data_IF_955060110425
#
_entry.id   IF_955060110425
#
_cell.length_a   1.000
_cell.length_b   1.000
_cell.length_c   1.000
_cell.angle_alpha   90.00
_cell.angle_beta   90.00
_cell.angle_gamma   90.00
#
_symmetry.space_group_name_H-M   'P 1'
#
loop_
_entity.id
_entity.type
_entity.pdbx_description
1 polymer ?
#
# COMPACT_ATOMS: atom_id res chain seq x y z
N UNK A 1 0.51 -4.37 21.81
CA UNK A 1 0.64 -2.63 21.68
C UNK A 1 -0.03 -1.96 22.50
N UNK A 2 0.23 -1.53 23.42
CA UNK A 2 -1.00 -0.39 23.94
C UNK A 2 -1.54 0.89 22.93
N UNK A 3 -3.33 0.60 22.24
CA UNK A 3 -2.97 1.38 21.41
C UNK A 3 -3.35 3.10 22.26
N UNK A 4 -3.91 3.09 23.18
CA UNK A 4 -4.28 4.53 23.88
C UNK A 4 -3.11 5.23 24.00
N UNK A 5 -1.83 5.03 24.16
CA UNK A 5 -0.76 5.76 24.01
C UNK A 5 -0.91 6.28 22.34
N UNK A 6 -1.27 6.14 21.32
CA UNK A 6 -1.13 6.74 20.42
C UNK A 6 -2.26 7.35 19.85
N UNK A 7 -3.13 7.75 20.98
CA UNK A 7 -4.37 9.00 20.46
C UNK A 7 -4.06 10.21 20.36
N UNK A 8 -3.06 10.62 20.92
CA UNK A 8 -2.47 11.86 21.23
C UNK A 8 -1.59 11.72 20.53
N UNK A 9 -0.84 11.22 19.67
CA UNK A 9 0.53 11.04 19.01
C UNK A 9 -0.54 11.84 17.53
N UNK A 10 0.29 12.59 17.09
CA UNK A 10 -0.19 13.13 15.67
C UNK A 10 0.61 12.58 14.53
N UNK A 11 1.31 11.45 15.24
CA UNK A 11 2.09 10.44 13.65
C UNK A 11 1.04 8.91 14.04
N UNK A 12 1.07 9.01 15.17
CA UNK A 12 0.86 7.16 15.99
C UNK A 12 -1.02 6.84 15.63
N UNK A 13 -1.42 7.95 15.39
CA UNK A 13 -3.12 7.96 15.05
C UNK A 13 -2.95 7.17 13.68
N UNK A 14 -2.14 7.44 12.80
CA UNK A 14 -2.60 6.68 11.34
C UNK A 14 -2.37 5.67 11.38
N UNK A 15 -2.01 4.78 12.68
CA UNK A 15 -1.69 3.59 12.39
C UNK A 15 -3.38 2.77 12.32
N UNK A 16 -4.05 3.63 12.74
CA UNK A 16 -5.36 3.44 12.70
C UNK A 16 -6.49 3.47 11.55
N UNK A 17 -6.15 4.64 11.32
CA UNK A 17 -6.28 5.02 10.03
C UNK A 17 -7.42 3.55 8.93
N UNK A 18 -8.77 3.84 8.60
CA UNK A 18 -8.74 3.19 7.83
C UNK A 18 -8.79 3.09 6.17
N UNK A 19 -8.31 2.16 5.70
CA UNK A 19 -7.25 1.38 4.43
C UNK A 19 -8.30 1.38 3.05
N UNK A 20 -9.92 1.66 3.85
CA UNK A 20 -11.01 1.54 2.59
C UNK A 20 -10.95 2.28 2.27
N UNK A 21 -11.38 2.65 0.56
CA UNK A 21 -11.64 3.69 -0.26
C UNK A 21 -12.53 4.54 0.40
N UNK A 22 -12.03 6.41 0.54
CA UNK A 22 -12.83 7.48 0.98
C UNK A 22 -12.96 8.39 0.22
N UNK A 23 -13.58 9.57 -0.05
CA UNK A 23 -13.62 10.37 -1.09
C UNK A 23 -13.11 11.52 -0.68
N UNK A 24 -12.84 12.65 -1.88
CA UNK A 24 -12.14 14.17 -1.38
C UNK A 24 -10.52 14.05 -2.27
N UNK A 25 -9.95 12.37 -2.34
CA UNK A 25 -8.61 12.08 -2.74
C UNK A 25 -9.00 12.26 -4.57
N UNK A 26 -8.32 13.29 -5.15
CA UNK A 26 -8.56 13.39 -6.67
C UNK A 26 -7.09 12.99 -7.38
N UNK A 27 -7.01 12.56 -8.69
CA UNK A 27 -6.21 12.15 -9.42
C UNK A 27 -4.63 13.41 -9.14
N UNK A 28 -5.29 14.71 -9.34
CA UNK A 28 -4.34 15.64 -9.10
C UNK A 28 -3.73 16.28 -7.72
N UNK A 29 -4.47 15.89 -6.50
CA UNK A 29 -3.66 15.56 -5.07
C UNK A 29 -2.62 14.56 -5.38
N UNK A 30 -3.34 13.22 -6.14
CA UNK A 30 -2.06 12.36 -6.18
C UNK A 30 -0.97 12.32 -7.09
N UNK A 31 -1.33 13.33 -8.26
CA UNK A 31 -0.07 13.45 -9.31
C UNK A 31 0.93 14.64 -8.66
N UNK A 32 0.47 15.55 -7.69
CA UNK A 32 1.21 16.36 -6.85
C UNK A 32 2.23 15.33 -5.89
N UNK A 33 1.76 14.36 -5.61
CA UNK A 33 2.63 13.17 -4.70
C UNK A 33 3.09 12.34 -5.23
N UNK A 34 2.53 11.79 -6.69
CA UNK A 34 4.20 11.23 -7.39
C UNK A 34 4.94 11.79 -8.59
N UNK A 35 5.02 13.20 -8.21
CA UNK A 35 5.99 14.14 -9.28
C UNK A 35 7.50 13.63 -8.79
N UNK A 36 8.47 13.40 -9.51
CA UNK A 36 9.14 13.05 -9.74
C UNK A 36 9.33 11.78 -9.30
N UNK A 37 8.33 11.00 -9.03
CA UNK A 37 8.57 9.81 -8.96
C UNK A 37 8.58 8.42 -9.87
N UNK A 38 9.81 8.99 -10.58
CA UNK A 38 10.28 7.61 -11.58
C UNK A 38 9.27 6.71 -12.17
N UNK A 39 9.01 5.90 -12.68
CA UNK A 39 7.82 5.30 -12.74
C UNK A 39 6.31 5.17 -12.64
N UNK A 40 6.15 5.72 -11.30
CA UNK A 40 4.81 6.61 -11.15
C UNK A 40 4.71 7.60 -11.48
N UNK A 41 5.19 8.61 -11.83
CA UNK A 41 5.13 10.01 -12.68
C UNK A 41 3.86 9.97 -12.99
N UNK A 42 2.99 10.71 -12.50
CA UNK A 42 1.68 11.27 -13.88
C UNK A 42 0.55 10.12 -13.49
N UNK A 43 0.86 9.05 -12.77
CA UNK A 43 0.02 8.19 -12.52
C UNK A 43 -1.44 8.05 -11.41
N UNK A 44 -1.57 9.23 -11.12
CA UNK A 44 -2.83 9.85 -10.34
C UNK A 44 -3.92 8.94 -10.68
N UNK A 45 -4.04 8.95 -11.60
CA UNK A 45 -5.70 8.46 -12.21
C UNK A 45 -5.75 7.08 -12.17
N UNK A 46 -4.99 6.54 -12.37
CA UNK A 46 -4.91 4.81 -12.64
C UNK A 46 -4.82 4.45 -11.13
N UNK A 47 -4.17 4.98 -9.89
CA UNK A 47 -4.26 4.93 -8.39
C UNK A 47 -5.48 5.10 -8.38
N UNK A 48 -6.58 6.17 -8.30
CA UNK A 48 -7.47 6.13 -8.20
C UNK A 48 -8.86 5.19 -8.71
N UNK A 49 -8.30 4.89 -9.73
CA UNK A 49 -9.41 4.37 -10.38
C UNK A 49 -9.16 2.83 -9.58
N UNK A 50 -7.67 2.15 -9.83
CA UNK A 50 -7.71 0.75 -8.63
C UNK A 50 -8.18 0.86 -7.40
N UNK A 51 -8.02 1.82 -6.98
CA UNK A 51 -8.03 2.34 -5.19
C UNK A 51 -10.06 2.50 -4.93
N UNK A 52 -10.53 2.65 -6.13
CA UNK A 52 -12.07 3.16 -6.18
C UNK A 52 -13.06 1.36 -6.70
N UNK A 53 -12.36 1.27 -7.47
CA UNK A 53 -12.75 -0.51 -7.95
C UNK A 53 -12.54 -1.83 -6.76
N UNK A 54 -11.16 -1.24 -6.14
CA UNK A 54 -10.73 -2.53 -4.85
C UNK A 54 -11.11 -1.98 -3.79
N UNK A 55 -11.96 -0.54 -3.51
CA UNK A 55 -11.78 -0.14 -2.10
C UNK A 55 -10.97 -0.03 -1.51
N UNK A 56 -10.16 0.40 -1.87
CA UNK A 56 -8.72 1.44 -1.12
C UNK A 56 -8.62 2.24 -1.08
N UNK A 57 -8.01 2.86 -0.10
CA UNK A 57 -7.70 4.54 0.88
C UNK A 57 -6.64 4.75 -0.46
N UNK A 58 -6.98 6.02 -1.63
CA UNK A 58 -5.90 5.96 -2.80
C UNK A 58 -4.60 6.91 -1.99
N UNK A 59 -4.55 7.78 -1.04
CA UNK A 59 -3.40 7.66 -0.22
C UNK A 59 -2.15 6.93 0.34
N UNK A 60 -2.82 5.74 0.91
CA UNK A 60 -2.17 4.39 1.40
C UNK A 60 -1.38 3.94 -0.09
N UNK A 61 -2.45 3.76 -1.08
CA UNK A 61 -1.95 2.69 -1.90
C UNK A 61 -0.87 3.26 -2.72
N UNK A 62 -1.13 4.60 -2.77
CA UNK A 62 0.17 6.04 -3.39
C UNK A 62 1.48 5.86 -2.69
N UNK A 63 1.61 5.81 -1.19
CA UNK A 63 2.32 6.13 0.11
C UNK A 63 3.28 4.95 -0.04
N UNK A 64 2.24 3.68 -0.65
CA UNK A 64 3.16 2.50 -0.43
C UNK A 64 3.80 1.89 -1.95
N UNK A 65 3.09 2.20 -2.62
CA UNK A 65 3.79 2.20 -4.38
C UNK A 65 5.59 3.10 -3.48
N UNK A 66 5.20 4.27 -3.53
CA UNK A 66 6.45 5.08 -3.34
C UNK A 66 7.18 4.49 -2.57
N UNK A 67 6.97 3.66 -1.30
CA UNK A 67 8.27 3.21 -0.86
C UNK A 67 8.60 2.12 -1.04
N UNK A 68 7.34 1.34 -1.72
CA UNK A 68 8.45 -0.26 -2.07
C UNK A 68 9.51 0.12 -2.89
N UNK A 69 9.20 1.08 -3.95
CA UNK A 69 9.96 1.25 -4.87
C UNK A 69 10.68 2.17 -5.16
N UNK A 70 11.01 2.76 -4.02
CA UNK A 70 11.85 3.53 -3.84
C UNK A 70 11.94 4.72 -4.85
N UNK A 71 10.72 5.13 -4.43
CA UNK A 71 9.86 6.22 -5.35
C UNK A 71 10.13 6.24 -6.89
N UNK A 72 9.74 4.96 -6.97
CA UNK A 72 9.57 4.10 -8.45
C UNK A 72 10.66 4.30 -9.59
N UNK A 73 12.09 3.83 -8.28
CA UNK A 73 13.49 3.65 -8.98
C UNK A 73 13.83 2.42 -9.16
N UNK A 74 13.10 1.40 -8.61
CA UNK A 74 13.38 0.34 -8.42
C UNK A 74 13.41 -0.22 -10.00
N UNK A 75 14.62 -1.68 -10.00
CA UNK A 75 14.05 -2.17 -11.43
C UNK A 75 12.94 -2.63 -11.52
N UNK A 76 12.20 -3.39 -10.61
CA UNK A 76 10.79 -4.09 -10.51
C UNK A 76 10.01 -3.15 -11.59
N UNK A 77 10.03 -1.53 -10.95
CA UNK A 77 8.61 -0.71 -11.14
C UNK A 77 9.26 0.33 -12.21
N UNK A 78 10.59 -0.03 -13.06
CA UNK A 78 11.09 0.87 -14.20
C UNK A 78 10.28 0.19 -15.35
N UNK A 79 10.18 -1.34 -14.98
CA UNK A 79 9.68 -2.14 -16.18
C UNK A 79 11.06 -3.17 -16.15
N UNK A 80 10.79 -4.70 -16.08
CA UNK A 80 11.86 -5.36 -16.47
C UNK A 80 11.57 -6.20 -17.38
N UNK A 81 12.54 -7.56 -18.49
CA UNK A 81 12.25 -8.15 -19.18
C UNK A 81 11.63 -9.72 -18.09
N UNK A 82 11.04 -10.22 -18.86
CA UNK A 82 10.54 -11.55 -18.59
C UNK A 82 10.00 -12.38 -19.44
N UNK A 83 10.33 -13.80 -19.80
CA UNK A 83 9.59 -14.20 -20.96
C UNK A 83 9.36 -13.63 -22.32
N UNK A 84 10.03 -12.54 -22.79
CA UNK A 84 9.95 -11.95 -23.63
C UNK A 84 8.43 -10.67 -23.82
N UNK A 85 8.27 -10.26 -22.67
CA UNK A 85 7.63 -9.53 -22.39
C UNK A 85 8.40 -8.45 -21.30
N UNK A 86 7.97 -6.83 -21.21
CA UNK A 86 8.46 -5.72 -20.23
C UNK A 86 7.04 -6.28 -19.19
N UNK A 87 7.50 -6.31 -18.09
CA UNK A 87 6.54 -6.38 -16.56
C UNK A 87 6.84 -5.60 -15.58
N UNK A 88 5.93 -5.42 -14.97
CA UNK A 88 6.11 -3.97 -14.14
C UNK A 88 5.42 -4.39 -12.38
N UNK A 89 6.09 -3.74 -11.54
CA UNK A 89 5.42 -4.58 -9.98
C UNK A 89 6.16 -3.48 -9.25
N UNK A 90 4.86 -2.42 -8.92
CA UNK A 90 4.90 -1.59 -7.75
C UNK A 90 4.44 -1.81 -6.32
N UNK A 91 4.88 -2.84 -5.63
CA UNK A 91 4.66 -3.12 -4.54
C UNK A 91 5.36 -4.48 -3.76
N UNK A 92 6.30 -4.66 -4.74
CA UNK A 92 7.27 -6.04 -4.28
C UNK A 92 6.18 -7.53 -4.41
N UNK A 93 5.35 -7.14 -4.88
CA UNK A 93 4.38 -8.41 -5.12
C UNK A 93 5.33 -9.75 -5.17
N UNK A 94 5.31 -11.10 -4.44
CA UNK A 94 6.05 -12.13 -4.87
C UNK A 94 7.43 -12.22 -5.17
N UNK A 95 8.47 -10.86 -4.94
CA UNK A 95 9.46 -10.51 -4.44
C UNK A 95 9.90 -10.75 -2.93
N UNK A 96 11.19 -12.07 -3.02
CA UNK A 96 11.13 -12.67 -1.86
C UNK A 96 12.62 -12.37 -1.52
N UNK A 97 13.05 -11.71 -0.15
CA UNK A 97 14.43 -11.36 -0.07
C UNK A 97 15.96 -12.54 -0.69
N UNK A 98 16.24 -12.34 -1.58
CA UNK A 98 17.59 -12.84 -1.84
C UNK A 98 18.04 -12.41 -3.45
N UNK A 99 18.95 -12.97 -4.08
CA UNK A 99 19.43 -12.94 -5.24
C UNK A 99 18.56 -13.13 -6.44
N UNK A 100 17.46 -13.57 -5.89
CA UNK A 100 16.24 -14.05 -7.67
C UNK A 100 15.18 -12.67 -6.61
N UNK A 101 15.35 -12.02 -6.14
CA UNK A 101 14.34 -11.09 -6.01
C UNK A 101 13.35 -10.36 -6.44
N UNK A 102 14.45 -9.84 -7.71
CA UNK A 102 13.26 -9.04 -9.20
C UNK A 102 12.95 -10.24 -9.78
N UNK A 103 13.81 -11.46 -9.89
CA UNK A 103 13.28 -12.09 -10.97
C UNK A 103 11.83 -13.19 -10.65
N UNK A 104 11.85 -13.39 -9.21
CA UNK A 104 10.76 -13.52 -8.70
C UNK A 104 9.38 -12.70 -8.39
N UNK A 105 9.53 -11.22 -8.37
CA UNK A 105 8.79 -10.24 -8.69
C UNK A 105 8.76 -10.35 -10.24
N UNK A 106 9.19 -10.53 -10.84
CA UNK A 106 8.88 -10.25 -12.51
C UNK A 106 8.11 -11.67 -12.69
N UNK A 107 8.08 -12.78 -12.57
CA UNK A 107 7.32 -14.02 -12.68
C UNK A 107 6.03 -13.71 -12.29
N UNK A 108 6.00 -13.38 -10.75
CA UNK A 108 4.71 -12.50 -10.63
C UNK A 108 4.07 -11.57 -11.31
N UNK A 109 4.32 -10.59 -11.33
CA UNK A 109 3.78 -9.58 -12.47
C UNK A 109 3.67 -10.48 -14.14
N UNK A 110 4.20 -11.10 -14.58
CA UNK A 110 3.51 -11.97 -15.85
C UNK A 110 2.83 -13.15 -15.44
N UNK A 111 2.98 -13.65 -14.64
CA UNK A 111 1.36 -14.54 -14.46
C UNK A 111 0.08 -13.76 -14.10
N UNK A 112 0.24 -12.54 -13.45
CA UNK A 112 -0.80 -12.00 -13.51
C UNK A 112 -1.26 -10.49 -14.25
N UNK A 113 -0.03 -10.43 -15.62
CA UNK A 113 -0.35 -9.82 -16.59
C UNK A 113 -0.24 -8.37 -16.29
N UNK A 114 0.42 -8.37 -15.71
CA UNK A 114 1.11 -6.78 -15.20
C UNK A 114 2.03 -6.09 -16.52
N UNK A 115 1.96 -6.26 -17.76
CA UNK A 115 2.32 -5.44 -18.94
C UNK A 115 2.72 -3.79 -19.38
N UNK A 116 1.76 -3.42 -18.23
CA UNK A 116 2.19 -2.01 -18.30
C UNK A 116 1.76 -1.30 -17.23
N UNK A 117 2.13 -0.06 -16.78
CA UNK A 117 2.09 0.51 -15.41
C UNK A 117 0.49 0.51 -15.06
N UNK A 118 -0.08 0.75 -15.29
CA UNK A 118 -1.16 0.64 -14.81
C UNK A 118 -1.99 -0.83 -15.00
N UNK A 119 -2.08 -1.61 -15.38
CA UNK A 119 -2.04 -3.05 -15.14
C UNK A 119 -1.55 -3.35 -13.91
N UNK A 120 -0.26 -2.87 -13.85
CA UNK A 120 0.59 -3.31 -12.25
C UNK A 120 0.15 -2.56 -10.89
N UNK A 121 -0.67 -1.04 -11.07
CA UNK A 121 -1.18 -0.31 -10.11
C UNK A 121 -2.43 -1.24 -9.73
N UNK A 122 -3.52 -1.57 -11.06
CA UNK A 122 -4.46 -2.09 -10.86
C UNK A 122 -4.66 -3.08 -10.32
N UNK A 123 -3.70 -4.18 -10.65
CA UNK A 123 -3.04 -5.76 -9.87
C UNK A 123 -2.92 -5.64 -8.21
N UNK A 124 -2.02 -5.10 -8.09
CA UNK A 124 -1.08 -4.78 -7.01
C UNK A 124 -2.23 -4.26 -5.95
N UNK A 125 -3.23 -3.15 -6.15
CA UNK A 125 -4.38 -2.85 -5.50
C UNK A 125 -5.35 -3.96 -5.24
N UNK A 126 -5.62 -4.99 -6.58
CA UNK A 126 -6.81 -5.76 -6.32
C UNK A 126 -6.63 -6.64 -4.90
N UNK A 127 -4.76 -7.38 -5.49
CA UNK A 127 -3.73 -8.18 -4.24
C UNK A 127 -3.70 -7.41 -2.92
N UNK A 128 -3.73 -6.28 -2.95
CA UNK A 128 -3.82 -5.96 -1.35
C UNK A 128 -5.50 -5.86 -0.82
N UNK A 129 -6.26 -5.61 -2.05
CA UNK A 129 -7.60 -5.54 -1.68
C UNK A 129 -7.73 -6.86 -1.07
N UNK A 130 -7.80 -8.13 -1.43
CA UNK A 130 -8.28 -9.38 -1.48
C UNK A 130 -7.57 -10.16 -0.63
N UNK A 131 -6.12 -9.36 -0.31
CA UNK A 131 -5.19 -10.73 0.69
C UNK A 131 -5.53 -9.98 2.06
N UNK A 132 -5.94 -8.82 2.54
CA UNK A 132 -5.65 -7.58 3.56
C UNK A 132 -7.17 -6.58 3.83
N UNK A 133 -7.27 -6.06 2.75
CA UNK A 133 -8.15 -4.93 3.83
C UNK A 133 -9.63 -5.13 3.26
N UNK A 134 -10.54 -6.40 2.65
CA UNK A 134 -11.04 -6.47 2.51
C UNK A 134 -11.68 -7.94 2.57
N UNK A 135 -10.80 -8.75 3.35
CA UNK A 135 -10.98 -10.28 3.82
C UNK A 135 -12.00 -9.98 5.35
N UNK A 136 -12.07 -11.03 5.23
CA UNK A 136 -13.39 -11.75 6.49
C UNK A 136 -12.71 -10.98 7.60
N UNK A 137 -11.37 -11.09 7.77
CA UNK A 137 -10.44 -10.97 9.12
C UNK A 137 -10.18 -9.10 8.97
N UNK A 138 -10.55 -8.66 7.89
CA UNK A 138 -10.54 -6.71 7.54
C UNK A 138 -9.79 -6.65 8.36
N UNK A 139 -8.20 -6.61 7.59
CA UNK A 139 -6.89 -6.10 8.19
C UNK A 139 -6.98 -4.75 7.42
N UNK A 140 -7.81 -3.89 7.98
CA UNK A 140 -8.41 -2.81 7.01
C UNK A 140 -7.57 -1.69 7.93
N UNK A 141 -6.13 -1.46 8.54
CA UNK A 141 -5.63 -0.60 9.28
C UNK A 141 -4.19 -0.81 9.27
N UNK A 142 -2.88 -0.08 8.90
CA UNK A 142 -1.87 -0.75 9.28
C UNK A 142 -1.64 -1.12 10.79
N UNK A 143 -2.26 -1.00 11.35
CA UNK A 143 -2.04 -1.87 12.45
C UNK A 143 -2.41 -2.79 12.57
N UNK A 144 -4.04 -3.19 12.29
CA UNK A 144 -3.89 -4.22 12.23
C UNK A 144 -3.23 -5.29 10.60
N UNK A 145 -3.29 -4.68 9.47
CA UNK A 145 -1.84 -5.59 8.57
C UNK A 145 -0.58 -5.91 9.31
N UNK A 146 -0.05 -5.19 9.99
CA UNK A 146 1.09 -5.20 10.76
C UNK A 146 0.88 -6.70 11.84
N UNK A 147 0.01 -6.55 12.64
CA UNK A 147 0.02 -6.99 14.23
C UNK A 147 -1.02 -8.38 14.19
N UNK A 148 -2.11 -8.64 13.20
CA UNK A 148 -3.47 -9.28 12.70
C UNK A 148 -3.17 -10.29 13.65
N UNK A 149 -3.57 -9.88 14.67
CA UNK A 149 -3.30 -11.47 16.36
C UNK A 149 -4.51 -11.59 15.94
N UNK A 150 -4.44 -13.38 16.00
CA UNK A 150 -5.28 -14.25 16.12
C UNK A 150 -6.23 -14.51 17.39
N UNK A 151 -6.91 -14.87 17.19
CA UNK A 151 -7.61 -15.28 18.57
C UNK A 151 -7.27 -15.70 19.66
N UNK A 152 -6.04 -16.29 19.58
CA UNK A 152 -4.98 -16.41 20.90
C UNK A 152 -4.10 -15.15 21.04
N UNK A 153 -4.07 -14.09 19.94
CA UNK A 153 -2.96 -12.95 20.69
C UNK A 153 -2.27 -13.78 19.72
N UNK A 154 -1.63 -14.43 18.87
CA UNK A 154 -0.42 -14.87 17.87
C UNK A 154 -1.03 -14.10 16.81
N UNK A 155 0.51 -13.31 16.24
CA UNK A 155 0.36 -12.71 14.77
C UNK A 155 0.12 -13.46 13.20
N UNK A 156 -0.73 -13.83 12.68
CA UNK A 156 -0.59 -14.53 11.68
C UNK A 156 -1.17 -13.51 10.27
N UNK A 157 -0.61 -14.08 9.02
CA UNK A 157 -0.73 -13.24 8.10
C UNK A 157 -0.07 -11.62 7.82
N UNK A 158 0.81 -11.82 8.77
CA UNK A 158 1.30 -9.92 8.63
C UNK A 158 1.90 -9.62 7.13
N UNK A 159 1.32 -8.27 6.69
CA UNK A 159 2.52 -7.81 5.51
C UNK A 159 3.63 -7.55 5.78
N UNK A 160 4.28 -6.89 6.64
CA UNK A 160 5.70 -7.25 5.83
C UNK A 160 6.41 -7.98 7.27
N UNK A 161 7.71 -8.66 7.48
CA UNK A 161 8.85 -8.62 8.78
C UNK A 161 9.71 -7.31 9.52
N UNK A 162 9.66 -6.50 8.72
CA UNK A 162 9.82 -4.95 9.44
C UNK A 162 9.06 -4.89 10.24
N UNK A 163 9.47 -4.29 11.98
CA UNK A 163 8.97 -3.55 12.94
C UNK A 163 8.53 -2.48 12.89
N UNK A 164 8.94 -1.47 11.92
CA UNK A 164 9.02 -0.18 11.65
C UNK A 164 8.33 -0.31 10.56
N UNK A 165 8.24 -0.85 9.20
CA UNK A 165 7.30 -0.99 8.57
C UNK A 165 5.68 -0.22 8.63
N UNK A 166 5.09 0.22 9.25
CA UNK A 166 3.75 0.74 10.02
C UNK A 166 4.10 2.13 10.24
N UNK A 167 5.35 2.48 10.90
CA UNK A 167 6.22 3.89 10.58
C UNK A 167 6.16 4.71 9.20
N UNK A 168 7.35 3.28 9.02
CA UNK A 168 7.60 3.96 7.54
C UNK A 168 6.36 4.73 6.28
N UNK A 169 5.33 3.88 7.12
CA UNK A 169 3.89 3.93 5.41
C UNK A 169 3.36 5.19 6.30
N UNK A 170 3.16 5.37 7.62
CA UNK A 170 2.67 6.73 8.02
C UNK A 170 3.30 7.66 7.62
N UNK A 171 4.59 7.70 7.24
CA UNK A 171 5.03 9.14 7.23
C UNK A 171 4.81 9.44 5.50
N UNK A 172 5.22 8.33 5.07
CA UNK A 172 4.80 8.56 3.70
C UNK A 172 2.69 8.69 3.28
N UNK A 173 2.22 8.13 3.72
CA UNK A 173 0.62 8.25 4.03
C UNK A 173 0.62 9.82 4.56
N UNK A 174 1.00 10.16 5.28
CA UNK A 174 1.02 11.88 5.32
C UNK A 174 1.00 12.97 4.84
N UNK A 175 2.24 12.77 3.88
CA UNK A 175 2.84 13.46 2.83
C UNK A 175 2.02 13.53 1.60
N UNK A 176 1.46 11.95 1.50
CA UNK A 176 0.52 12.28 0.45
C UNK A 176 -0.82 13.04 1.13
N UNK A 177 -1.35 12.77 2.40
CA UNK A 177 -2.51 13.89 2.80
C UNK A 177 -2.39 14.73 2.83
N UNK A 178 -0.85 15.54 3.08
CA UNK A 178 -0.84 17.21 3.11
C UNK A 178 -0.91 17.56 2.09
N UNK A 179 -1.23 17.09 1.09
CA UNK A 179 -1.43 17.17 -0.53
C UNK A 179 -3.28 17.34 -0.59
N UNK A 180 -3.73 16.39 -0.21
CA UNK A 180 -5.35 16.16 0.04
C UNK A 180 -6.16 16.66 1.45
N UNK A 181 -6.59 18.28 1.36
CA UNK A 181 -7.36 18.68 2.42
C UNK A 181 -8.88 18.40 2.13
N UNK A 182 -9.22 17.58 1.27
CA UNK A 182 -10.72 17.23 1.27
C UNK A 182 -11.01 15.79 1.68
N UNK A 183 -9.53 14.88 1.87
CA UNK A 183 -9.53 13.89 2.15
C UNK A 183 -10.50 13.28 3.49
N UNK A 184 -11.52 12.50 3.31
CA UNK A 184 -12.58 12.19 4.35
C UNK A 184 -12.21 10.71 5.67
N UNK A 185 -11.10 11.12 6.15
CA UNK A 185 -10.46 10.18 6.70
C UNK A 185 -11.22 9.68 7.71
N UNK A 186 -11.44 7.89 7.70
CA UNK A 186 -12.11 7.47 8.73
C UNK A 186 -10.96 6.24 10.37
N UNK A 187 -10.71 6.53 11.38
CA UNK A 187 -10.25 5.81 12.24
C UNK A 187 -11.06 4.78 12.79
N UNK A 188 -10.28 3.61 13.06
CA UNK A 188 -10.99 2.68 13.93
C UNK A 188 -9.69 2.07 15.12
N UNK A 189 -9.77 2.94 16.20
CA UNK A 189 -9.25 2.05 17.21
C UNK A 189 -9.18 1.24 18.23
N UNK A 190 -8.58 0.17 18.24
CA UNK A 190 -9.31 -1.67 18.81
C UNK A 190 -9.11 -1.16 20.31
N UNK A 191 -10.07 -1.55 21.23
CA UNK A 191 -10.78 -1.15 22.42
C UNK A 191 -10.53 -2.67 22.60
N UNK A 192 -8.90 -2.56 23.73
CA UNK A 192 -8.60 -4.38 24.51
C UNK A 192 -10.05 -3.57 25.82
N UNK A 193 -10.17 -5.19 26.05
CA UNK A 193 -10.95 -5.52 27.72
C UNK A 193 -9.40 -5.23 28.94
N UNK A 194 -9.62 -4.62 29.70
CA UNK A 194 -8.83 -4.23 30.51
C UNK A 194 -9.17 -5.77 31.67
#
# INVERSE_FOLDING_TARGET
>A
MDPDRFRNDPYGIYQFMKLNYVEGITSDNLNASLSGAGALSGKGQAFLDACKLYNVNPAYLVSHAILETGHGTSKLSKGIEYNNKTVYNFFGIGAKDGNDSDTLGAKTAYENGWFSPEEAIKGGAKWISNGYINTSAKQNTLYKMRWNMDQNGTPYHQYATDVPWAYKQIKYIKQVLDKCPSAQLEFEMPVYRK
#
